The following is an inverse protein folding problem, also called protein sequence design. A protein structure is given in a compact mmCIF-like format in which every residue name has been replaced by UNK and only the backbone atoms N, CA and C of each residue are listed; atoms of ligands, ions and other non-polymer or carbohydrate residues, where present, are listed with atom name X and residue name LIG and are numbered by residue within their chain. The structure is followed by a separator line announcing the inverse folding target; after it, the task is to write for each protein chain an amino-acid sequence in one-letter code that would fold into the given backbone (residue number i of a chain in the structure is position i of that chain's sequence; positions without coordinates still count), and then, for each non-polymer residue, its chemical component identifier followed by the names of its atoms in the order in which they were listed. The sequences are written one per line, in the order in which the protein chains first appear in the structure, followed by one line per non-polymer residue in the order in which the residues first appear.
data_IF_306467865725
#
_entry.id   IF_306467865725
#
_cell.length_a   1.000
_cell.length_b   1.000
_cell.length_c   1.000
_cell.angle_alpha   90.00
_cell.angle_beta   90.00
_cell.angle_gamma   90.00
#
_symmetry.space_group_name_H-M   'P 1'
#
loop_
_entity.id
_entity.type
_entity.pdbx_description
1 polymer ?
#
# COMPACT_ATOMS: atom_id res chain seq x y z
N UNK A 1 -8.76 -2.70 4.61
CA UNK A 1 -9.08 -2.58 3.31
C UNK A 1 -9.68 -3.84 2.93
N UNK A 2 -10.69 -3.89 1.69
CA UNK A 2 -11.51 -5.24 0.92
C UNK A 2 -10.30 -5.75 0.36
N UNK A 3 -10.64 -7.38 0.71
CA UNK A 3 -9.89 -8.07 0.55
C UNK A 3 -9.26 -9.00 -1.17
N UNK A 4 -9.26 -7.96 -2.13
CA UNK A 4 -9.20 -7.95 -3.78
C UNK A 4 -8.34 -7.18 -3.90
N UNK A 5 -7.15 -7.31 -4.70
CA UNK A 5 -6.36 -6.78 -5.47
C UNK A 5 -6.68 -5.36 -6.14
N UNK A 6 -8.20 -5.48 -6.73
CA UNK A 6 -8.35 -4.55 -7.58
C UNK A 6 -8.93 -3.29 -6.39
N UNK A 7 -9.41 -3.92 -5.51
CA UNK A 7 -9.12 -2.46 -4.43
C UNK A 7 -8.28 -1.65 -3.53
N UNK A 8 -7.51 -2.31 -3.62
CA UNK A 8 -5.58 -2.41 -3.72
C UNK A 8 -5.19 -1.41 -4.46
N UNK A 9 -5.03 -1.99 -5.92
CA UNK A 9 -4.68 -1.20 -6.92
C UNK A 9 -5.33 -0.18 -6.97
N UNK A 10 -6.81 0.24 -6.95
CA UNK A 10 -7.71 1.28 -7.44
C UNK A 10 -7.51 2.34 -6.07
N UNK A 11 -6.93 1.99 -4.79
CA UNK A 11 -6.90 3.24 -3.71
C UNK A 11 -5.03 3.51 -4.25
N UNK A 12 -4.04 2.49 -4.28
CA UNK A 12 -2.82 3.07 -4.87
C UNK A 12 -2.95 3.94 -6.01
N UNK A 13 -3.73 3.53 -7.12
CA UNK A 13 -3.80 4.68 -8.44
C UNK A 13 -4.39 5.87 -7.62
N UNK A 14 -5.68 6.01 -6.11
CA UNK A 14 -5.80 7.29 -5.81
C UNK A 14 -4.68 8.00 -5.48
N UNK A 15 -3.83 7.37 -4.65
CA UNK A 15 -2.62 7.52 -3.74
C UNK A 15 -1.78 8.38 -4.72
N UNK A 16 -1.16 7.58 -5.62
CA UNK A 16 0.11 8.23 -6.59
C UNK A 16 -0.87 8.67 -7.94
N UNK A 17 -1.80 9.10 -8.05
CA UNK A 17 -2.19 10.25 -9.07
C UNK A 17 -2.12 9.70 -10.65
N UNK A 18 -2.55 8.29 -10.20
CA UNK A 18 -1.97 6.78 -11.60
C UNK A 18 -3.27 6.49 -12.20
N UNK A 19 -2.96 6.49 -13.57
CA UNK A 19 -4.20 6.06 -14.66
C UNK A 19 -3.77 4.21 -15.03
N UNK A 20 -5.00 4.13 -14.89
CA UNK A 20 -5.09 2.25 -15.20
C UNK A 20 -3.44 1.94 -15.82
N UNK A 21 -3.22 2.59 -16.95
CA UNK A 21 -2.62 2.46 -18.01
C UNK A 21 -0.93 2.63 -17.22
N UNK A 22 -0.78 3.50 -16.63
CA UNK A 22 0.53 3.84 -16.07
C UNK A 22 1.05 2.68 -14.80
N UNK A 23 -0.53 2.59 -14.08
CA UNK A 23 -0.13 0.96 -13.43
C UNK A 23 -0.18 -0.19 -13.55
N UNK A 24 -0.28 -0.52 -15.03
CA UNK A 24 -0.26 -1.32 -16.35
C UNK A 24 1.25 -1.69 -16.13
N UNK A 25 1.57 -0.55 -17.10
CA UNK A 25 2.72 -0.53 -17.49
C UNK A 25 4.04 -0.85 -16.11
N UNK A 26 3.76 -0.26 -14.97
CA UNK A 26 4.58 -0.39 -13.85
C UNK A 26 4.73 -2.05 -13.44
N UNK A 27 3.15 -2.77 -13.48
CA UNK A 27 3.29 -4.13 -13.50
C UNK A 27 4.02 -4.84 -14.43
N UNK A 28 4.42 -4.03 -15.09
CA UNK A 28 4.65 -4.79 -16.90
C UNK A 28 4.00 -5.56 -17.53
N UNK A 29 2.69 -5.32 -17.36
CA UNK A 29 1.77 -5.65 -17.76
C UNK A 29 0.44 -4.93 -18.68
N UNK A 30 -0.69 -5.64 -19.13
CA UNK A 30 -1.41 -4.73 -20.24
C UNK A 30 -2.73 -4.61 -19.04
N UNK A 31 -3.35 -3.12 -19.59
CA UNK A 31 -4.57 -3.32 -18.53
C UNK A 31 -5.61 -4.03 -18.48
N UNK A 32 -5.80 -5.08 -19.85
CA UNK A 32 -6.72 -6.22 -19.68
C UNK A 32 -5.95 -7.00 -18.38
N UNK A 33 -4.73 -7.66 -18.60
CA UNK A 33 -4.06 -8.51 -17.22
C UNK A 33 -4.39 -7.65 -16.13
N UNK A 34 -4.18 -6.41 -15.92
CA UNK A 34 -4.11 -5.59 -15.13
C UNK A 34 -5.67 -6.04 -14.03
N UNK A 35 -6.77 -5.94 -15.17
CA UNK A 35 -8.03 -5.99 -14.94
C UNK A 35 -8.13 -7.75 -14.37
N UNK A 36 -7.98 -8.74 -14.57
CA UNK A 36 -7.78 -10.23 -14.49
C UNK A 36 -7.17 -9.90 -13.00
N UNK A 37 -5.76 -9.69 -12.71
CA UNK A 37 -5.09 -9.72 -11.93
C UNK A 37 -6.15 -8.85 -10.43
N UNK A 38 -7.06 -7.86 -10.78
CA UNK A 38 -8.02 -7.08 -9.70
C UNK A 38 -8.64 -8.27 -9.37
N UNK A 39 -9.20 -9.25 -9.93
CA UNK A 39 -10.10 -10.34 -9.22
C UNK A 39 -9.66 -10.90 -8.34
N UNK A 40 -7.91 -10.78 -8.34
CA UNK A 40 -7.67 -11.66 -7.19
C UNK A 40 -7.51 -11.37 -5.92
N UNK A 41 -6.91 -12.51 -4.72
CA UNK A 41 -7.30 -11.75 -3.29
C UNK A 41 -6.32 -11.36 -3.10
N UNK A 42 -6.24 -10.14 -2.09
CA UNK A 42 -4.94 -9.87 -1.60
C UNK A 42 -4.12 -11.14 -0.75
N UNK A 43 -2.91 -11.31 -0.73
CA UNK A 43 -1.88 -11.86 -0.50
C UNK A 43 -1.79 -12.27 0.83
N UNK A 44 -1.62 -13.45 1.29
CA UNK A 44 -1.79 -13.57 3.38
C UNK A 44 -0.47 -13.17 3.77
N UNK A 45 -0.59 -12.30 4.41
CA UNK A 45 0.72 -12.00 5.25
C UNK A 45 2.00 -13.35 5.38
N UNK A 46 1.10 -14.36 5.84
CA UNK A 46 2.40 -15.24 6.41
C UNK A 46 2.73 -16.00 4.79
N UNK A 47 2.02 -16.12 3.64
CA UNK A 47 2.45 -16.72 2.49
C UNK A 47 2.61 -15.32 1.59
N UNK A 48 3.35 -14.21 2.17
CA UNK A 48 2.84 -13.07 0.86
C UNK A 48 3.76 -13.32 -0.24
N UNK A 49 4.89 -13.96 0.16
CA UNK A 49 5.77 -14.13 -1.30
C UNK A 49 5.48 -15.06 -2.36
N UNK A 50 5.06 -16.39 -1.13
CA UNK A 50 4.15 -17.51 -2.20
C UNK A 50 3.01 -17.04 -3.27
N UNK A 51 1.96 -16.51 -2.34
CA UNK A 51 0.89 -15.77 -3.34
C UNK A 51 1.12 -14.86 -4.26
N UNK A 52 2.45 -14.06 -4.41
CA UNK A 52 2.61 -12.70 -4.84
C UNK A 52 3.15 -13.68 -6.33
N UNK A 53 3.85 -14.91 -6.05
CA UNK A 53 4.77 -15.74 -7.51
C UNK A 53 3.81 -16.35 -8.05
N UNK A 54 2.67 -16.97 -7.26
CA UNK A 54 1.28 -17.53 -7.97
C UNK A 54 0.61 -16.63 -8.68
N UNK A 55 0.20 -15.40 -8.44
CA UNK A 55 -0.19 -14.50 -9.45
C UNK A 55 0.56 -13.81 -10.34
N UNK A 56 1.86 -13.70 -10.02
CA UNK A 56 3.12 -13.33 -11.28
C UNK A 56 3.01 -14.70 -12.71
N UNK A 57 3.36 -15.77 -12.11
CA UNK A 57 3.47 -17.30 -12.83
C UNK A 57 1.97 -16.82 -13.70
N UNK A 58 1.12 -17.17 -12.77
CA UNK A 58 -0.53 -17.16 -13.51
C UNK A 58 -0.54 -16.01 -14.75
N UNK A 59 -0.35 -14.88 -14.63
CA UNK A 59 -0.60 -13.93 -15.49
C UNK A 59 1.07 -13.40 -16.69
N UNK A 60 2.08 -14.22 -16.24
CA UNK A 60 3.03 -14.03 -16.91
C UNK A 60 3.83 -12.88 -16.65
N UNK A 61 3.57 -12.18 -15.56
CA UNK A 61 4.52 -10.53 -15.61
C UNK A 61 5.54 -10.97 -14.15
N UNK A 62 6.22 -10.31 -14.26
CA UNK A 62 7.54 -10.10 -13.51
C UNK A 62 7.06 -9.65 -11.91
N UNK A 63 7.50 -10.60 -11.10
CA UNK A 63 6.88 -10.81 -9.52
C UNK A 63 7.44 -9.33 -8.67
N UNK A 64 8.55 -8.83 -9.48
CA UNK A 64 9.41 -7.51 -8.75
C UNK A 64 8.17 -6.37 -8.89
N UNK A 65 7.78 -5.72 -9.24
CA UNK A 65 6.50 -5.22 -9.60
C UNK A 65 5.66 -5.33 -9.15
N UNK A 66 4.91 -6.58 -9.00
CA UNK A 66 3.84 -6.65 -7.65
C UNK A 66 4.23 -6.26 -6.44
N UNK A 67 5.68 -6.91 -6.42
CA UNK A 67 6.19 -6.95 -5.04
C UNK A 67 6.24 -5.47 -4.41
N UNK A 68 6.55 -4.32 -5.05
CA UNK A 68 6.65 -3.17 -4.93
C UNK A 68 5.39 -2.34 -4.49
N UNK A 69 4.63 -2.40 -5.81
CA UNK A 69 3.36 -2.15 -5.26
C UNK A 69 2.59 -2.29 -3.56
N UNK A 70 2.59 -3.65 -4.22
CA UNK A 70 2.08 -4.42 -2.70
C UNK A 70 2.49 -4.16 -1.20
N UNK A 71 3.93 -4.05 -1.34
CA UNK A 71 4.44 -3.85 -0.28
C UNK A 71 4.42 -2.04 0.14
N UNK A 72 4.42 -0.97 -0.66
CA UNK A 72 4.13 0.32 -0.55
C UNK A 72 3.00 0.40 -0.20
N UNK A 73 1.92 -0.36 -0.35
CA UNK A 73 0.70 0.10 -0.08
C UNK A 73 0.06 -0.79 1.22
N UNK A 74 1.17 -1.45 2.03
CA UNK A 74 1.46 -1.99 3.34
C UNK A 74 1.76 -1.05 4.20
N UNK A 75 2.61 -0.64 3.59
CA UNK A 75 3.37 0.38 4.65
C UNK A 75 2.41 1.86 4.41
N UNK A 76 2.33 2.54 3.56
CA UNK A 76 1.10 3.70 3.47
C UNK A 76 -0.13 2.96 4.48
N UNK A 77 -1.01 2.40 4.19
CA UNK A 77 -1.77 1.69 5.26
C UNK A 77 -1.53 1.88 6.88
N UNK A 78 -0.13 0.87 6.93
CA UNK A 78 0.16 0.73 8.45
C UNK A 78 0.59 2.30 8.90
N UNK A 79 1.34 3.17 8.00
CA UNK A 79 1.25 4.58 8.48
C UNK A 79 0.00 5.52 8.78
N UNK A 80 -0.74 5.32 7.90
CA UNK A 80 -2.08 6.08 8.01
C UNK A 80 -2.99 5.72 9.13
N UNK A 81 -2.41 4.50 9.55
CA UNK A 81 -3.45 3.78 10.84
C UNK A 81 -2.87 3.90 12.20
N UNK A 82 -1.25 4.05 12.23
CA UNK A 82 -0.38 4.89 13.17
C UNK A 82 -1.05 5.95 13.84
N UNK A 83 -1.09 6.88 12.40
CA UNK A 83 -1.66 9.01 12.70
C UNK A 83 -3.08 8.79 12.94
N UNK A 84 -3.52 7.84 12.77
CA UNK A 84 -5.73 7.78 13.17
C UNK A 84 -5.46 7.32 14.35
N UNK A 85 -4.63 6.88 15.11
CA UNK A 85 -5.07 5.67 16.61
C UNK A 85 -4.58 7.30 17.28
N UNK A 86 -6.22 6.91 18.22
CA UNK A 86 -6.45 8.58 19.07
C UNK A 86 -5.19 8.48 20.19
N UNK A 87 -4.42 9.66 20.31
CA UNK A 87 -3.48 9.63 20.79
C UNK A 87 -4.31 9.40 22.52
N UNK A 88 -3.25 8.64 22.83
CA UNK A 88 -3.50 8.35 24.34
C UNK A 88 -2.77 10.05 25.45
N UNK A 89 -4.23 10.50 26.47
CA UNK A 89 -4.16 11.49 26.60
C UNK A 89 -2.65 12.08 27.38
N UNK A 90 -2.02 11.19 27.76
CA UNK A 90 -0.50 11.38 28.04
C UNK A 90 0.21 11.47 27.52
N UNK A 91 0.51 11.54 26.13
CA UNK A 91 1.11 11.45 25.04
C UNK A 91 1.35 12.74 24.31
N UNK A 92 -0.31 13.40 24.54
CA UNK A 92 -0.12 14.66 23.96
C UNK A 92 0.15 15.92 24.64
N UNK A 93 0.15 15.39 26.30
CA UNK A 93 1.02 16.88 26.82
C UNK A 93 2.73 16.20 26.94
N UNK A 94 3.29 14.98 26.03
CA UNK A 94 4.77 15.35 26.13
C UNK A 94 5.15 16.02 25.17
N UNK A 95 4.20 15.59 23.91
CA UNK A 95 4.25 16.64 22.73
C UNK A 95 4.39 18.25 22.67
N UNK A 96 3.32 18.61 23.90
CA UNK A 96 3.45 20.04 24.12
C UNK A 96 4.96 20.83 24.64
N UNK A 97 4.93 20.23 25.85
CA UNK A 97 6.31 20.69 26.78
C UNK A 97 7.31 20.67 25.65
N UNK A 98 7.58 19.97 24.51
CA UNK A 98 8.82 19.78 23.49
C UNK A 98 8.81 21.07 22.51
N UNK A 99 7.86 21.74 22.65
CA UNK A 99 7.49 22.90 21.57
C UNK A 99 7.98 24.44 22.08
N UNK A 100 7.93 24.05 23.85
CA UNK A 100 8.34 25.74 24.85
C UNK A 100 9.37 25.85 25.03
N UNK A 101 10.49 25.06 24.51
CA UNK A 101 11.86 25.01 24.43
C UNK A 101 12.66 26.56 23.57
N UNK A 102 11.82 26.77 22.73
CA UNK A 102 12.71 27.66 21.96
C UNK A 102 12.19 29.36 22.13
N UNK A 103 12.33 29.72 23.36
CA UNK A 103 12.36 31.01 23.73
C UNK A 103 12.39 31.08 25.13
N UNK A 104 13.76 32.07 25.68
CA UNK A 104 14.36 32.64 25.38
C UNK A 104 15.14 32.90 26.23
N UNK A 105 16.21 34.31 26.34
CA UNK A 105 16.40 35.38 25.82
C UNK A 105 17.93 35.60 25.09
#
# INVERSE_FOLDING_TARGET
MPELLGSMFAWYRDLEDLSVQALAEQLGCTEATLHWMSLCRRPRSEAFAADVLQIAERFGVDPSGIFQVLRHIEVTEALITQSNSPVEPGARALQLAARDHEKKP
#
